data_IF_843775197285
#
_entry.id   IF_843775197285
#
_cell.length_a   1.000
_cell.length_b   1.000
_cell.length_c   1.000
_cell.angle_alpha   90.00
_cell.angle_beta   90.00
_cell.angle_gamma   90.00
#
_symmetry.space_group_name_H-M   'P 1'
#
loop_
_entity.id
_entity.type
_entity.pdbx_description
1 polymer ?
#
# COMPACT_ATOMS: atom_id res chain seq x y z
N UNK A 1 -5.02 -9.01 -72.37
CA UNK A 1 -5.56 -7.71 -71.82
C UNK A 1 -6.50 -7.96 -70.74
N UNK A 2 -6.16 -7.88 -69.50
CA UNK A 2 -5.64 -6.60 -68.51
C UNK A 2 -5.43 -7.74 -67.56
N UNK A 3 -4.56 -7.98 -66.60
CA UNK A 3 -3.44 -7.40 -65.73
C UNK A 3 -3.57 -6.98 -64.53
N UNK A 4 -3.19 -7.75 -62.99
CA UNK A 4 -3.25 -7.70 -62.07
C UNK A 4 -3.09 -6.32 -61.17
N UNK A 5 -3.41 -6.99 -60.12
CA UNK A 5 -2.93 -6.57 -58.64
C UNK A 5 -3.57 -5.47 -57.72
N UNK A 6 -3.79 -5.61 -56.67
CA UNK A 6 -3.21 -5.52 -55.37
C UNK A 6 -4.01 -5.91 -54.33
N UNK A 7 -3.93 -6.61 -53.41
CA UNK A 7 -3.60 -6.08 -51.88
C UNK A 7 -3.72 -5.72 -50.49
N UNK A 8 -4.54 -6.44 -50.30
CA UNK A 8 -5.56 -5.74 -49.11
C UNK A 8 -5.39 -6.58 -47.60
N UNK A 9 -4.53 -6.98 -47.71
CA UNK A 9 -4.50 -7.40 -45.80
C UNK A 9 -5.27 -8.53 -45.45
N UNK A 10 -4.24 -9.68 -44.93
CA UNK A 10 -4.20 -10.72 -44.03
C UNK A 10 -4.14 -9.08 -42.79
N UNK A 11 -5.10 -9.85 -42.31
CA UNK A 11 -5.49 -8.87 -40.64
C UNK A 11 -4.38 -9.82 -39.73
N UNK A 12 -3.11 -9.74 -39.82
CA UNK A 12 -2.22 -10.06 -38.99
C UNK A 12 -3.14 -10.25 -37.39
N UNK A 13 -3.55 -11.38 -36.90
CA UNK A 13 -3.87 -11.74 -36.11
C UNK A 13 -2.75 -10.91 -34.76
N UNK A 14 -3.75 -10.14 -33.96
CA UNK A 14 -3.23 -9.40 -32.49
C UNK A 14 -2.46 -10.37 -32.21
N UNK A 15 -1.48 -10.22 -32.08
CA UNK A 15 -0.10 -10.68 -31.27
C UNK A 15 0.32 -10.91 -30.02
N UNK A 16 -0.75 -9.76 -29.13
CA UNK A 16 -1.11 -9.54 -28.29
C UNK A 16 -2.45 -10.78 -27.81
N UNK A 17 -2.18 -11.54 -27.01
CA UNK A 17 -3.26 -12.91 -26.39
C UNK A 17 -3.38 -11.83 -25.06
N UNK A 18 -4.27 -12.07 -24.53
CA UNK A 18 -4.47 -11.71 -23.45
C UNK A 18 -3.81 -13.07 -22.55
N UNK A 19 -3.63 -12.76 -21.38
CA UNK A 19 -3.22 -13.83 -20.61
C UNK A 19 -4.52 -14.51 -19.73
N UNK A 20 -4.46 -15.58 -19.55
CA UNK A 20 -5.61 -16.28 -19.11
C UNK A 20 -6.20 -15.71 -17.64
N UNK A 21 -7.11 -15.09 -16.92
CA UNK A 21 -7.35 -14.68 -16.17
C UNK A 21 -6.61 -15.33 -15.12
N UNK A 22 -6.12 -14.83 -13.82
CA UNK A 22 -5.13 -15.04 -12.87
C UNK A 22 -6.09 -15.77 -11.79
N UNK A 23 -6.09 -16.75 -11.03
CA UNK A 23 -6.96 -17.34 -9.94
C UNK A 23 -7.06 -16.44 -8.95
N UNK A 24 -8.14 -16.28 -8.80
CA UNK A 24 -8.22 -15.43 -7.24
C UNK A 24 -7.37 -15.88 -6.23
N UNK A 25 -7.29 -17.23 -5.76
CA UNK A 25 -5.88 -17.49 -4.98
C UNK A 25 -5.50 -19.10 -5.15
N UNK A 26 -4.06 -18.50 -4.91
CA UNK A 26 -2.93 -19.89 -5.51
C UNK A 26 -3.30 -20.90 -3.93
N UNK A 27 -4.20 -21.88 -3.43
CA UNK A 27 -4.34 -22.51 -2.83
C UNK A 27 -3.07 -23.28 -2.23
N UNK A 28 -1.90 -23.15 -3.22
CA UNK A 28 -0.56 -23.91 -2.44
C UNK A 28 0.20 -23.26 -1.90
N UNK A 29 0.14 -21.57 -1.81
CA UNK A 29 0.44 -20.59 -1.00
C UNK A 29 -0.28 -20.78 0.30
N UNK A 30 -0.70 -21.42 0.78
CA UNK A 30 -1.51 -21.89 1.70
C UNK A 30 -1.05 -23.01 2.67
N UNK A 31 0.18 -23.73 2.07
CA UNK A 31 0.68 -24.60 2.95
C UNK A 31 1.98 -24.06 3.10
N UNK A 32 2.48 -23.07 2.53
CA UNK A 32 3.34 -21.94 2.65
C UNK A 32 3.54 -21.80 4.25
N UNK A 33 5.11 -21.38 4.54
CA UNK A 33 4.81 -20.77 5.68
C UNK A 33 5.75 -19.57 5.68
N UNK A 34 6.12 -19.25 4.67
CA UNK A 34 6.50 -17.79 4.47
C UNK A 34 4.98 -16.66 4.08
N UNK A 35 4.08 -17.48 3.46
CA UNK A 35 2.53 -17.20 3.52
C UNK A 35 2.44 -16.36 4.87
N UNK A 36 2.42 -17.43 6.07
CA UNK A 36 1.78 -17.06 7.57
C UNK A 36 2.74 -15.74 8.26
N UNK A 37 3.75 -16.29 7.84
CA UNK A 37 4.89 -14.66 8.14
C UNK A 37 4.59 -13.42 7.56
N UNK A 38 4.41 -13.72 5.68
CA UNK A 38 3.86 -11.84 5.62
C UNK A 38 2.94 -11.80 6.02
N UNK A 39 1.52 -12.70 6.62
CA UNK A 39 0.47 -11.61 6.71
C UNK A 39 0.97 -11.60 8.33
N UNK A 40 1.24 -12.04 9.03
CA UNK A 40 1.74 -11.80 10.32
C UNK A 40 2.34 -10.36 10.89
N UNK A 41 3.43 -10.52 9.42
CA UNK A 41 4.42 -9.32 9.18
C UNK A 41 3.54 -7.93 9.09
N UNK A 42 2.49 -8.22 8.13
CA UNK A 42 1.43 -6.84 7.52
C UNK A 42 0.59 -6.39 8.99
N UNK A 43 0.27 -7.94 9.90
CA UNK A 43 -0.79 -7.28 10.97
C UNK A 43 0.07 -6.59 12.05
N UNK A 44 1.21 -6.82 11.74
CA UNK A 44 2.20 -5.83 13.09
C UNK A 44 2.24 -4.99 12.82
N UNK A 45 2.92 -4.34 11.31
CA UNK A 45 3.41 -3.28 10.97
C UNK A 45 2.13 -2.79 11.20
N UNK A 46 0.76 -2.91 10.44
CA UNK A 46 -0.73 -2.02 10.41
C UNK A 46 -0.93 -1.72 12.10
N UNK A 47 -0.56 -2.72 12.97
CA UNK A 47 -1.04 -2.33 14.51
C UNK A 47 -0.16 -1.26 15.14
N UNK A 48 1.34 -1.48 14.76
CA UNK A 48 1.98 -0.49 15.44
C UNK A 48 1.48 0.78 14.22
N UNK A 49 1.56 1.32 12.96
CA UNK A 49 1.30 1.90 12.25
C UNK A 49 -0.18 2.79 12.64
N UNK A 50 -1.21 2.19 13.21
CA UNK A 50 -2.44 3.21 13.72
C UNK A 50 -2.17 3.47 15.08
N UNK A 51 -1.41 2.54 15.47
CA UNK A 51 -0.99 3.13 16.99
C UNK A 51 -0.47 4.22 17.29
N UNK A 52 1.02 4.48 16.70
CA UNK A 52 1.62 5.42 16.68
C UNK A 52 0.70 6.71 15.91
N UNK A 53 0.20 6.43 14.91
CA UNK A 53 -0.01 7.76 14.38
C UNK A 53 -1.57 8.04 15.08
N UNK A 54 -2.37 7.28 15.35
CA UNK A 54 -3.78 7.50 15.94
C UNK A 54 -3.22 8.19 17.49
N UNK A 55 -2.48 7.77 18.05
CA UNK A 55 -1.90 8.52 19.26
C UNK A 55 -1.37 9.44 19.16
N UNK A 56 -0.32 10.17 18.32
CA UNK A 56 -0.01 11.38 18.11
C UNK A 56 -0.77 12.23 17.79
N UNK A 57 -2.35 11.63 16.89
CA UNK A 57 -3.59 12.59 16.38
C UNK A 57 -4.27 13.10 17.74
N UNK A 58 -4.50 12.09 18.49
CA UNK A 58 -5.40 12.29 19.96
C UNK A 58 -4.19 13.23 21.11
N UNK A 59 -3.29 12.84 20.91
CA UNK A 59 -2.30 13.55 21.78
C UNK A 59 -1.89 14.98 21.44
N UNK A 60 -2.31 15.30 20.72
CA UNK A 60 -2.16 16.69 19.99
C UNK A 60 -3.22 17.34 20.38
N UNK A 61 -4.26 16.83 19.45
CA UNK A 61 -5.58 17.07 20.08
C UNK A 61 -6.02 17.75 21.58
N UNK A 62 -5.28 16.67 22.02
CA UNK A 62 -5.66 16.84 24.24
C UNK A 62 -4.50 18.08 24.10
N UNK A 63 -3.40 18.36 23.50
CA UNK A 63 -1.71 19.76 24.18
C UNK A 63 -2.80 20.46 23.91
N UNK A 64 -3.71 21.28 22.84
CA UNK A 64 -4.56 21.69 22.32
C UNK A 64 -5.24 22.51 22.56
N UNK A 65 -5.84 21.52 23.35
CA UNK A 65 -7.53 21.79 23.91
C UNK A 65 -7.46 22.63 24.95
N UNK A 66 -7.98 23.65 24.84
CA UNK A 66 -8.16 25.00 25.54
C UNK A 66 -9.29 24.32 26.84
N UNK A 67 -10.09 23.68 26.98
CA UNK A 67 -11.41 22.93 27.75
C UNK A 67 -10.42 21.68 28.66
N UNK A 68 -9.38 21.37 28.52
CA UNK A 68 -8.51 20.64 28.99
C UNK A 68 -6.82 21.01 29.71
N UNK A 69 -6.95 22.54 29.57
CA UNK A 69 -5.52 23.43 29.75
C UNK A 69 -4.61 23.23 29.29
N UNK A 70 -4.71 23.16 28.12
CA UNK A 70 -4.05 22.93 26.56
C UNK A 70 -3.47 24.46 26.37
N UNK A 71 -2.46 24.71 25.30
CA UNK A 71 -2.15 25.92 24.95
C UNK A 71 -1.86 25.95 23.58
N UNK A 72 -2.29 26.64 22.99
CA UNK A 72 -2.52 27.33 21.38
C UNK A 72 -0.77 26.64 21.39
N UNK A 73 -0.89 26.32 20.04
CA UNK A 73 0.90 25.69 19.64
C UNK A 73 2.16 24.63 20.25
N UNK A 74 1.25 24.50 21.39
CA UNK A 74 1.59 23.41 21.95
C UNK A 74 1.77 21.98 21.32
N UNK A 75 2.85 20.69 21.71
CA UNK A 75 3.08 19.83 21.00
C UNK A 75 3.50 19.85 19.85
N UNK A 76 3.00 18.60 18.75
CA UNK A 76 3.92 18.22 17.82
C UNK A 76 3.46 18.85 16.60
N UNK A 77 2.43 19.42 16.65
CA UNK A 77 1.62 20.22 15.56
C UNK A 77 1.07 19.27 14.47
N UNK A 78 0.52 20.17 13.53
CA UNK A 78 0.32 19.15 12.42
C UNK A 78 1.49 19.11 11.47
N UNK A 79 2.09 19.56 11.21
CA UNK A 79 3.76 19.04 10.44
C UNK A 79 4.04 18.10 11.32
N UNK A 80 4.25 17.65 12.95
CA UNK A 80 4.42 16.47 13.14
C UNK A 80 3.41 15.28 13.39
N UNK A 81 2.13 15.60 12.84
CA UNK A 81 1.85 14.83 12.83
C UNK A 81 1.60 14.01 11.37
N UNK A 82 2.37 15.11 10.38
CA UNK A 82 2.57 14.43 9.05
C UNK A 82 3.40 13.54 8.96
N UNK A 83 4.39 14.27 9.74
CA UNK A 83 5.95 13.18 9.86
C UNK A 83 6.00 11.96 10.50
N UNK A 84 4.53 11.64 11.95
CA UNK A 84 4.63 10.64 12.21
C UNK A 84 3.58 9.62 11.19
N UNK A 85 3.10 9.84 10.15
CA UNK A 85 2.21 9.12 8.93
C UNK A 85 3.29 8.76 7.94
N UNK A 86 4.15 9.69 7.50
CA UNK A 86 5.16 9.67 6.66
C UNK A 86 6.46 8.97 6.90
N UNK A 87 7.10 9.26 7.98
CA UNK A 87 8.36 8.26 9.25
C UNK A 87 7.77 6.73 9.67
N UNK A 88 6.35 6.52 9.49
CA UNK A 88 5.86 5.40 10.43
C UNK A 88 5.60 4.53 8.53
N UNK A 89 5.57 4.82 7.73
CA UNK A 89 5.31 3.97 6.58
C UNK A 89 6.64 3.96 5.92
N UNK A 90 7.75 4.59 5.97
CA UNK A 90 9.12 4.63 5.63
C UNK A 90 9.74 3.49 6.51
N UNK A 91 9.25 3.62 7.61
CA UNK A 91 10.05 2.96 8.69
C UNK A 91 9.43 1.43 8.65
N UNK A 92 8.19 1.12 8.51
CA UNK A 92 7.67 -0.09 8.07
C UNK A 92 7.55 -0.74 6.67
N UNK A 93 7.79 -0.18 5.67
CA UNK A 93 7.76 -0.60 4.51
C UNK A 93 9.40 -1.25 4.88
N UNK A 94 10.66 -0.35 5.36
CA UNK A 94 11.81 -1.35 5.43
C UNK A 94 11.65 -2.20 6.13
N UNK A 95 11.02 -2.27 6.63
CA UNK A 95 10.96 -3.61 8.26
C UNK A 95 10.71 -4.95 6.97
N UNK A 96 9.26 -4.63 6.54
CA UNK A 96 8.49 -5.67 6.16
C UNK A 96 8.22 -6.00 4.55
N UNK A 97 9.36 -5.19 3.70
CA UNK A 97 9.76 -5.38 2.23
C UNK A 97 9.89 -6.53 1.82
N UNK A 98 10.99 -7.14 3.03
CA UNK A 98 11.91 -8.54 2.74
C UNK A 98 10.98 -9.72 3.07
N UNK A 99 9.82 -9.80 3.81
CA UNK A 99 8.91 -10.16 4.72
C UNK A 99 7.24 -10.55 3.86
N UNK A 100 7.09 -9.50 3.42
CA UNK A 100 5.52 -9.64 3.22
C UNK A 100 5.58 -8.53 2.08
#
# INVERSE_FOLDING_TARGET
>A
MAKDVEVGGEFQAKDYHDPPPAPFVDAQELTQWSFYRAIIAEFIATLLFLYITVLTVIGYKSQVDPDKGGQDCDGVGILGIAWAFGGMIFILVYCTAGIS
#
